data_IF_953664273011
#
_entry.id   IF_953664273011
#
_cell.length_a   1.000
_cell.length_b   1.000
_cell.length_c   1.000
_cell.angle_alpha   90.00
_cell.angle_beta   90.00
_cell.angle_gamma   90.00
#
_symmetry.space_group_name_H-M   'P 1'
#
loop_
_entity.id
_entity.type
_entity.pdbx_description
1 polymer ?
#
# COMPACT_ATOMS: atom_id res chain seq x y z
N UNK A 1 -8.27 -15.85 -9.43
CA UNK A 1 -8.23 -16.39 -8.02
C UNK A 1 -8.96 -14.84 -7.51
N UNK A 2 -8.32 -13.46 -7.55
CA UNK A 2 -8.57 -12.77 -7.10
C UNK A 2 -10.07 -11.80 -7.20
N UNK A 3 -10.45 -11.64 -8.10
CA UNK A 3 -11.51 -11.65 -8.32
C UNK A 3 -12.80 -11.59 -7.82
N UNK A 4 -12.92 -13.19 -7.00
CA UNK A 4 -13.87 -13.54 -5.97
C UNK A 4 -13.86 -13.47 -4.68
N UNK A 5 -12.35 -12.89 -4.28
CA UNK A 5 -12.60 -12.28 -2.80
C UNK A 5 -12.81 -11.16 -2.23
N UNK A 6 -13.50 -10.41 -1.33
CA UNK A 6 -13.89 -9.45 -0.84
C UNK A 6 -12.62 -8.39 -0.92
N UNK A 7 -11.90 -8.66 -0.51
CA UNK A 7 -10.35 -8.06 -0.44
C UNK A 7 -9.70 -7.71 -1.87
N UNK A 8 -9.72 -8.55 -2.37
CA UNK A 8 -9.41 -8.32 -4.10
C UNK A 8 -10.70 -7.37 -4.94
N UNK A 9 -11.66 -7.50 -4.73
CA UNK A 9 -12.38 -6.77 -5.23
C UNK A 9 -12.76 -5.18 -4.40
N UNK A 10 -12.41 -5.09 -3.10
CA UNK A 10 -12.11 -3.69 -2.66
C UNK A 10 -11.02 -3.19 -2.46
N UNK A 11 -9.77 -3.60 -3.13
CA UNK A 11 -8.65 -3.44 -3.49
C UNK A 11 -8.94 -2.69 -4.78
N UNK A 12 -9.59 -3.39 -5.80
CA UNK A 12 -9.60 -3.23 -7.37
C UNK A 12 -10.67 -1.78 -7.42
N UNK A 13 -11.35 -1.81 -6.85
CA UNK A 13 -12.53 -0.99 -6.83
C UNK A 13 -12.21 0.22 -7.28
N UNK A 14 -12.52 0.60 -8.46
CA UNK A 14 -12.37 2.13 -8.69
C UNK A 14 -13.00 3.42 -8.54
N UNK A 15 -13.96 2.61 -7.87
CA UNK A 15 -15.08 3.61 -7.18
C UNK A 15 -14.52 4.59 -5.68
N UNK A 16 -13.87 4.33 -5.17
CA UNK A 16 -13.47 4.79 -4.01
C UNK A 16 -13.10 6.09 -4.65
N UNK A 17 -13.24 7.65 -3.27
CA UNK A 17 -12.66 8.63 -3.13
C UNK A 17 -11.17 9.07 -3.84
N UNK A 18 -11.19 9.88 -4.48
CA UNK A 18 -10.09 10.16 -5.07
C UNK A 18 -8.83 8.77 -5.54
N UNK A 19 -9.25 8.06 -6.16
CA UNK A 19 -8.53 6.79 -6.61
C UNK A 19 -7.42 7.29 -7.70
N UNK A 20 -6.56 7.11 -7.42
CA UNK A 20 -5.14 7.05 -8.97
C UNK A 20 -4.34 5.61 -8.57
N UNK A 21 -3.98 5.59 -9.75
CA UNK A 21 -3.33 4.50 -10.32
C UNK A 21 -1.67 5.28 -9.99
N UNK A 22 -0.43 4.40 -10.32
CA UNK A 22 0.60 5.08 -10.52
C UNK A 22 1.15 6.32 -10.14
N UNK A 23 0.76 6.93 -8.76
CA UNK A 23 0.86 8.03 -8.66
C UNK A 23 2.47 8.51 -8.31
N UNK A 24 2.65 9.39 -9.29
CA UNK A 24 4.32 9.63 -8.88
C UNK A 24 4.31 10.85 -8.15
N UNK A 25 4.92 10.82 -7.01
CA UNK A 25 4.77 11.83 -5.79
C UNK A 25 6.59 12.25 -5.69
N UNK A 26 6.66 13.54 -5.48
CA UNK A 26 8.17 13.97 -5.26
C UNK A 26 7.90 14.84 -4.20
N UNK A 27 8.92 14.98 -3.58
CA UNK A 27 9.31 15.86 -1.74
C UNK A 27 10.50 16.01 -1.25
N UNK A 28 10.62 16.73 -0.48
CA UNK A 28 12.03 16.52 0.29
C UNK A 28 11.96 15.60 1.63
N UNK A 29 12.64 14.83 1.88
CA UNK A 29 12.36 14.00 2.49
C UNK A 29 14.04 13.77 3.58
N UNK A 30 14.11 14.31 4.89
CA UNK A 30 15.42 14.44 5.44
C UNK A 30 16.76 15.08 4.62
N UNK A 31 16.21 16.60 3.85
CA UNK A 31 16.77 17.47 3.08
C UNK A 31 17.28 16.70 1.59
N UNK A 32 16.66 15.57 1.39
CA UNK A 32 16.78 14.73 0.19
C UNK A 32 15.50 14.89 -0.62
N UNK A 33 15.84 15.32 -2.20
CA UNK A 33 14.85 14.76 -2.74
C UNK A 33 14.01 13.42 -3.33
N UNK A 34 12.97 13.30 -2.58
CA UNK A 34 12.77 11.56 -3.06
C UNK A 34 11.92 11.90 -4.53
N UNK A 35 11.71 10.76 -5.05
CA UNK A 35 10.64 10.62 -6.13
C UNK A 35 10.69 8.99 -5.83
N UNK A 36 9.06 9.25 -5.69
CA UNK A 36 8.42 7.62 -5.67
C UNK A 36 7.23 7.72 -6.51
N UNK A 37 6.62 6.30 -6.72
CA UNK A 37 6.02 6.08 -7.62
C UNK A 37 4.82 5.12 -6.74
N UNK A 38 3.47 5.27 -6.47
CA UNK A 38 2.22 4.40 -5.75
C UNK A 38 1.79 3.65 -6.78
N UNK A 39 1.55 2.67 -6.75
CA UNK A 39 1.08 1.96 -7.31
C UNK A 39 -0.43 2.00 -7.67
N UNK A 40 -1.01 2.00 -6.49
CA UNK A 40 -2.20 2.67 -5.82
C UNK A 40 -2.31 3.47 -4.87
N UNK A 41 -3.82 4.50 -5.01
CA UNK A 41 -4.15 5.00 -3.57
C UNK A 41 -5.62 5.03 -3.94
N UNK A 42 -6.52 5.50 -2.83
CA UNK A 42 -7.50 6.28 -2.58
C UNK A 42 -8.15 6.36 -1.11
N UNK A 43 -8.86 7.35 -1.35
CA UNK A 43 -9.81 7.23 0.18
C UNK A 43 -11.37 6.21 0.60
N UNK A 44 -10.90 5.73 1.52
CA UNK A 44 -12.07 4.99 1.71
C UNK A 44 -12.24 5.36 3.71
N UNK A 45 -14.07 5.28 3.60
CA UNK A 45 -14.01 5.69 4.96
C UNK A 45 -12.73 6.77 5.40
N UNK A 46 -12.97 7.45 5.13
CA UNK A 46 -12.22 9.01 5.44
C UNK A 46 -10.65 8.45 5.81
N UNK A 47 -10.13 7.77 5.32
CA UNK A 47 -9.04 6.88 5.59
C UNK A 47 -8.28 6.50 3.90
N UNK A 48 -6.99 7.33 3.97
CA UNK A 48 -6.30 7.62 2.96
C UNK A 48 -5.59 6.10 2.71
N UNK A 49 -6.00 4.75 1.72
CA UNK A 49 -5.05 3.91 1.62
C UNK A 49 -4.14 4.02 0.36
N UNK A 50 -2.81 3.42 0.89
CA UNK A 50 -1.66 3.15 0.13
C UNK A 50 -1.33 1.86 -0.27
N UNK A 51 -1.86 1.36 -1.60
CA UNK A 51 -1.52 -0.09 -1.61
C UNK A 51 -0.54 -0.45 -2.83
N UNK A 52 0.66 -1.28 -2.37
CA UNK A 52 1.63 -1.78 -3.46
C UNK A 52 1.31 -3.46 -3.76
N UNK A 53 1.37 -3.10 -5.22
CA UNK A 53 0.89 -4.98 -5.97
C UNK A 53 2.38 -5.56 -5.84
N UNK A 54 2.68 -6.87 -4.90
CA UNK A 54 3.24 -7.59 -5.43
C UNK A 54 3.24 -9.28 -6.08
N UNK A 55 3.94 -9.58 -7.10
CA UNK A 55 3.97 -10.67 -7.84
C UNK A 55 4.23 -11.70 -7.91
N UNK A 56 5.79 -11.41 -6.40
CA UNK A 56 6.20 -12.51 -6.17
C UNK A 56 5.32 -13.86 -5.28
N UNK A 57 5.90 -14.79 -5.82
CA UNK A 57 5.10 -16.04 -5.14
C UNK A 57 5.92 -16.96 -4.28
N UNK A 58 5.66 -17.19 -3.35
CA UNK A 58 6.62 -17.92 -2.81
C UNK A 58 5.77 -19.30 -2.47
N UNK A 59 6.70 -20.40 -2.65
CA UNK A 59 6.13 -21.80 -3.01
C UNK A 59 6.46 -22.93 -1.15
N UNK A 60 6.84 -22.37 -0.34
CA UNK A 60 6.11 -23.00 0.83
C UNK A 60 4.68 -23.03 1.69
N UNK A 61 5.11 -23.66 2.22
CA UNK A 61 3.98 -24.36 3.22
C UNK A 61 2.81 -23.48 4.25
N UNK A 62 4.05 -21.79 4.38
CA UNK A 62 3.74 -21.14 5.35
C UNK A 62 3.33 -19.42 4.74
N UNK A 63 2.27 -19.60 4.37
CA UNK A 63 1.65 -18.14 3.73
C UNK A 63 1.60 -16.87 5.00
N UNK A 64 1.56 -17.48 6.09
CA UNK A 64 1.79 -16.26 7.18
C UNK A 64 3.01 -15.93 7.45
N UNK A 65 4.03 -16.69 7.49
CA UNK A 65 5.17 -15.90 7.53
C UNK A 65 5.69 -15.16 6.97
N UNK A 66 6.03 -15.65 5.26
CA UNK A 66 5.91 -14.71 4.15
C UNK A 66 5.41 -14.27 3.93
N UNK A 67 4.26 -13.25 4.01
CA UNK A 67 3.25 -12.25 4.48
C UNK A 67 4.66 -10.97 5.47
N UNK A 68 4.41 -11.69 6.72
CA UNK A 68 5.33 -11.36 7.57
C UNK A 68 6.37 -10.31 7.38
N UNK A 69 7.12 -11.50 6.68
CA UNK A 69 8.79 -11.15 6.24
C UNK A 69 8.77 -10.31 5.30
N UNK A 70 7.76 -10.41 4.14
CA UNK A 70 8.15 -9.29 2.81
C UNK A 70 7.21 -7.74 3.72
N UNK A 71 6.32 -7.89 5.00
CA UNK A 71 5.42 -6.27 5.15
C UNK A 71 7.14 -5.83 5.69
N UNK A 72 7.77 -6.50 6.90
CA UNK A 72 8.99 -5.69 7.41
C UNK A 72 10.00 -5.38 6.35
N UNK A 73 10.17 -6.30 4.84
CA UNK A 73 10.84 -5.47 4.17
C UNK A 73 10.60 -4.60 3.34
N UNK A 74 9.10 -4.70 2.99
CA UNK A 74 8.47 -3.21 2.69
C UNK A 74 7.85 -2.01 3.38
N UNK A 75 8.18 -2.15 4.18
CA UNK A 75 7.73 -1.55 5.77
C UNK A 75 8.52 0.00 5.57
N UNK A 76 9.59 -0.41 5.32
CA UNK A 76 10.24 1.70 5.30
C UNK A 76 10.35 2.23 3.92
N UNK A 77 10.10 1.40 3.10
CA UNK A 77 9.23 1.89 1.64
C UNK A 77 8.06 2.47 1.81
N UNK A 78 6.65 1.45 1.87
CA UNK A 78 5.75 2.38 1.91
C UNK A 78 5.31 3.23 3.11
N UNK A 79 6.12 2.94 4.20
CA UNK A 79 6.05 4.49 5.36
C UNK A 79 6.92 5.78 4.51
N UNK A 80 8.16 5.77 3.59
CA UNK A 80 8.34 7.09 3.26
C UNK A 80 7.70 7.38 2.19
N UNK A 81 6.46 6.58 1.56
CA UNK A 81 5.21 6.90 0.76
C UNK A 81 4.25 7.79 1.35
N UNK A 82 3.99 7.05 2.61
CA UNK A 82 3.19 8.10 3.52
C UNK A 82 3.78 8.94 3.77
N UNK A 83 5.13 9.37 4.31
CA UNK A 83 5.58 10.40 4.99
C UNK A 83 5.08 11.66 3.71
N UNK A 84 5.45 11.20 2.28
CA UNK A 84 5.28 12.05 1.36
C UNK A 84 3.95 12.57 1.03
N UNK A 85 3.14 11.40 0.93
CA UNK A 85 1.55 11.85 1.30
C UNK A 85 0.85 12.61 2.14
N UNK A 86 1.30 12.33 3.54
CA UNK A 86 0.82 12.90 4.91
C UNK A 86 1.23 14.45 5.11
N UNK A 87 1.79 15.06 4.07
CA UNK A 87 2.50 16.30 3.84
C UNK A 87 1.22 16.87 2.70
N UNK A 88 0.36 16.32 2.08
CA UNK A 88 -0.51 16.84 0.94
C UNK A 88 -2.01 16.45 1.57
N UNK A 89 -2.07 15.29 2.62
CA UNK A 89 -3.83 14.72 2.89
C UNK A 89 -3.40 14.77 4.85
N UNK A 90 -4.37 15.31 5.12
CA UNK A 90 -4.11 15.19 6.61
C UNK A 90 -5.06 14.33 7.25
N UNK A 91 -5.62 13.65 6.39
CA UNK A 91 -6.26 12.35 6.60
C UNK A 91 -5.63 10.86 7.17
N UNK A 92 -5.74 10.09 8.05
CA UNK A 92 -4.87 8.80 8.63
C UNK A 92 -4.51 8.39 7.31
N UNK A 93 -3.62 7.43 7.07
CA UNK A 93 -3.02 7.01 6.23
C UNK A 93 -2.45 5.60 7.03
N UNK A 94 -3.79 4.78 5.81
CA UNK A 94 -3.39 2.78 5.96
C UNK A 94 -2.56 2.46 4.47
N UNK A 95 -1.54 1.47 5.06
CA UNK A 95 -0.33 0.87 3.98
C UNK A 95 -1.25 -0.02 3.91
N UNK A 96 -0.89 -0.98 2.40
CA UNK A 96 -1.47 -2.14 2.19
C UNK A 96 -0.56 -3.00 1.49
N UNK A 97 0.03 -4.14 1.90
CA UNK A 97 0.60 -5.23 0.50
C UNK A 97 -0.60 -6.02 0.20
N UNK A 98 -0.60 -5.87 -1.11
CA UNK A 98 -1.88 -7.25 -1.76
C UNK A 98 -1.03 -7.54 -2.89
N UNK A 99 -1.14 -9.19 -3.02
CA UNK A 99 -0.72 -10.09 -3.83
C UNK A 99 -1.82 -10.85 -4.27
N UNK A 100 -2.09 -9.82 -5.69
CA UNK A 100 -2.63 -10.69 -6.39
C UNK A 100 -3.05 -12.68 -6.58
N UNK A 101 -2.01 -12.79 -6.76
CA UNK A 101 -2.07 -14.14 -7.02
C UNK A 101 -2.65 -15.02 -6.34
N UNK A 102 -2.36 -14.71 -5.15
CA UNK A 102 -3.30 -15.77 -3.87
C UNK A 102 -3.94 -14.87 -3.10
N UNK A 103 -4.36 -13.72 -3.17
CA UNK A 103 -5.27 -13.06 -2.17
C UNK A 103 -4.46 -12.91 -0.66
N UNK A 104 -2.89 -12.50 -0.91
CA UNK A 104 -2.34 -12.41 0.22
C UNK A 104 -2.72 -10.56 0.77
N UNK A 105 -2.74 -10.13 1.98
CA UNK A 105 -3.04 -9.32 1.87
C UNK A 105 -2.21 -8.85 3.85
N UNK A 106 -1.46 -7.93 4.10
CA UNK A 106 -0.91 -7.31 4.82
C UNK A 106 -1.30 -5.85 5.05
N UNK A 107 -1.87 -5.09 6.10
CA UNK A 107 -2.05 -3.91 6.07
C UNK A 107 -1.52 -3.52 7.76
N UNK A 108 -1.23 -2.04 7.90
CA UNK A 108 -0.89 -1.06 8.75
C UNK A 108 -1.14 0.20 9.02
N UNK A 109 -1.66 0.91 9.96
CA UNK A 109 -1.57 2.28 9.68
C UNK A 109 -0.04 2.56 9.89
N UNK A 110 -0.21 3.70 9.33
CA UNK A 110 0.94 4.81 9.31
C UNK A 110 1.15 5.54 10.66
N UNK A 111 2.32 5.72 11.11
CA UNK A 111 2.04 7.15 12.31
C UNK A 111 3.31 7.69 12.42
N UNK A 112 3.35 8.68 12.06
CA UNK A 112 4.44 9.69 11.92
C UNK A 112 4.96 9.97 13.15
N UNK A 113 6.03 8.95 14.06
CA UNK A 113 6.28 8.64 15.13
C UNK A 113 7.96 9.67 15.55
#
# INVERSE_FOLDING_TARGET
>A
HCVKDNRGQWVLNNQHEDSQFELALSGVVDDAVVHCRLDRTFVDEETRWIIDYKTSRHDDDNKEEFLNAEMIRYKAQLEQYARLMSGMDARPIKLGLYYPAFGGWRSWEFSDA
#
